data_IF_219277757785
#
_entry.id   IF_219277757785
#
_cell.length_a   1.000
_cell.length_b   1.000
_cell.length_c   1.000
_cell.angle_alpha   90.00
_cell.angle_beta   90.00
_cell.angle_gamma   90.00
#
_symmetry.space_group_name_H-M   'P 1'
#
loop_
_entity.id
_entity.type
_entity.pdbx_description
1 polymer ?
#
# COMPACT_ATOMS: atom_id res chain seq x y z
N UNK A 1 -1.63 -20.79 -6.63
CA UNK A 1 -2.04 -19.56 -6.35
C UNK A 1 -1.85 -18.70 -8.02
N UNK A 2 -2.62 -18.12 -8.44
CA UNK A 2 -1.87 -16.99 -8.82
C UNK A 2 -1.21 -16.08 -8.42
N UNK A 3 -0.63 -15.06 -9.22
CA UNK A 3 0.40 -13.88 -8.72
C UNK A 3 -0.60 -13.03 -8.08
N UNK A 4 -1.68 -12.47 -8.69
CA UNK A 4 -2.75 -12.04 -7.84
C UNK A 4 -3.19 -12.55 -6.23
N UNK A 5 -3.23 -13.40 -6.23
CA UNK A 5 -3.53 -14.49 -5.03
C UNK A 5 -2.20 -13.82 -4.01
N UNK A 6 -1.30 -14.19 -4.54
CA UNK A 6 0.03 -13.93 -3.82
C UNK A 6 0.24 -12.90 -3.46
N UNK A 7 -0.30 -11.51 -3.92
CA UNK A 7 0.04 -9.83 -3.68
C UNK A 7 -0.93 -9.71 -2.50
N UNK A 8 -2.14 -10.14 -3.01
CA UNK A 8 -3.41 -9.95 -1.99
C UNK A 8 -2.97 -11.15 -0.64
N UNK A 9 -2.24 -11.67 -0.55
CA UNK A 9 -1.91 -13.12 0.55
C UNK A 9 -1.29 -11.91 1.17
N UNK A 10 0.37 -11.33 0.63
CA UNK A 10 1.29 -10.41 1.10
C UNK A 10 1.02 -8.95 1.71
N UNK A 11 -0.19 -8.30 0.57
CA UNK A 11 -1.24 -7.49 1.23
C UNK A 11 -1.80 -7.84 2.39
N UNK A 12 -2.59 -8.37 2.54
CA UNK A 12 -3.63 -8.52 4.07
C UNK A 12 -2.46 -9.33 5.11
N UNK A 13 -0.96 -9.75 4.97
CA UNK A 13 -0.38 -10.12 5.89
C UNK A 13 0.31 -9.01 6.42
N UNK A 14 0.53 -7.98 6.06
CA UNK A 14 0.77 -6.43 6.16
C UNK A 14 -0.71 -5.77 6.54
N UNK A 15 -1.40 -5.99 7.18
CA UNK A 15 -2.90 -5.06 7.41
C UNK A 15 -3.65 -4.56 6.46
N UNK A 16 -3.40 -5.04 4.98
CA UNK A 16 -4.51 -4.23 4.06
C UNK A 16 -5.76 -5.33 4.07
N UNK A 17 -6.57 -4.23 3.52
CA UNK A 17 -7.91 -5.24 3.40
C UNK A 17 -7.86 -5.22 1.65
N UNK A 18 -8.17 -6.62 1.04
CA UNK A 18 -7.59 -6.90 -0.61
C UNK A 18 -8.92 -7.56 -1.09
N UNK A 19 -10.22 -7.07 -0.10
CA UNK A 19 -11.48 -7.51 -0.48
C UNK A 19 -11.82 -7.10 -2.04
N UNK A 20 -11.47 -6.00 -2.30
CA UNK A 20 -11.39 -5.68 -3.72
C UNK A 20 -10.26 -5.42 -4.74
N UNK A 21 -9.37 -5.97 -4.49
CA UNK A 21 -8.53 -6.18 -4.83
C UNK A 21 -7.77 -7.12 -6.56
N UNK A 22 -9.25 -8.23 -6.34
CA UNK A 22 -9.07 -9.04 -7.50
C UNK A 22 -10.38 -8.10 -8.45
N UNK A 23 -10.92 -7.78 -8.60
CA UNK A 23 -12.44 -7.14 -9.00
C UNK A 23 -12.20 -5.84 -9.35
N UNK A 24 -11.53 -4.89 -8.33
CA UNK A 24 -11.23 -3.26 -8.51
C UNK A 24 -9.42 -2.94 -8.82
N UNK A 25 -8.64 -3.75 -8.46
CA UNK A 25 -7.18 -3.51 -8.53
C UNK A 25 -7.28 -2.70 -7.69
N UNK A 26 -7.96 -2.60 -6.00
CA UNK A 26 -7.73 -1.62 -5.18
C UNK A 26 -8.00 -2.71 -3.83
N UNK A 27 -6.63 -1.88 -2.53
CA UNK A 27 -6.69 -2.29 -1.22
C UNK A 27 -7.14 -1.09 -0.52
N UNK A 28 -7.01 -1.33 0.67
CA UNK A 28 -7.39 -0.10 1.63
C UNK A 28 -6.41 -0.86 3.39
N UNK A 29 -5.81 0.81 3.63
CA UNK A 29 -5.57 0.42 5.19
C UNK A 29 -6.21 1.43 5.85
N UNK A 30 -6.16 1.09 6.96
CA UNK A 30 -6.62 2.60 7.94
C UNK A 30 -5.99 2.41 9.21
N UNK A 31 -4.91 3.95 8.81
CA UNK A 31 -3.86 4.49 10.28
C UNK A 31 -5.11 5.34 11.04
N UNK A 32 -4.86 4.51 11.83
CA UNK A 32 -5.23 5.87 13.04
C UNK A 32 -4.50 7.06 13.45
N UNK A 33 -5.04 8.11 13.25
CA UNK A 33 -3.99 9.51 13.47
C UNK A 33 -4.63 10.30 14.66
N UNK A 34 -4.08 11.52 14.62
CA UNK A 34 -4.14 12.33 15.89
C UNK A 34 -5.21 13.40 15.36
N UNK A 35 -5.89 13.08 14.25
CA UNK A 35 -7.15 13.81 14.24
C UNK A 35 -8.59 12.51 13.49
N UNK A 36 -8.29 11.60 13.74
CA UNK A 36 -9.24 10.63 13.86
C UNK A 36 -8.55 9.34 12.76
N UNK A 37 -9.07 8.32 12.35
CA UNK A 37 -8.61 7.08 11.64
C UNK A 37 -8.39 7.79 9.92
N UNK A 38 -7.43 7.84 9.46
CA UNK A 38 -7.53 7.93 7.91
C UNK A 38 -6.92 6.77 7.16
N UNK A 39 -8.04 7.04 5.52
CA UNK A 39 -7.67 5.31 4.98
C UNK A 39 -6.41 5.98 4.03
N UNK A 40 -5.36 5.00 3.51
CA UNK A 40 -4.92 4.86 2.19
C UNK A 40 -5.18 3.87 1.35
N UNK A 41 -5.51 4.09 0.21
CA UNK A 41 -5.72 3.31 -0.72
C UNK A 41 -4.22 2.90 -1.73
N UNK A 42 -4.57 1.51 -2.27
CA UNK A 42 -3.54 1.11 -3.27
C UNK A 42 -4.00 0.77 -4.29
N UNK A 43 -3.72 0.82 -5.76
CA UNK A 43 -4.23 0.89 -6.95
C UNK A 43 -2.84 -0.38 -7.55
N UNK A 44 -3.15 -1.51 -7.95
CA UNK A 44 -2.51 -2.66 -8.57
C UNK A 44 -2.87 -2.25 -10.38
N UNK A 45 -2.02 -2.53 -10.97
CA UNK A 45 -2.52 -2.27 -12.17
C UNK A 45 -1.13 -3.53 -13.06
N UNK A 46 -1.67 -4.19 -13.86
CA UNK A 46 -1.10 -5.17 -14.54
C UNK A 46 -0.48 -4.44 -15.95
N UNK A 47 0.80 -4.49 -16.52
CA UNK A 47 1.19 -4.43 -17.60
C UNK A 47 0.44 -5.05 -18.80
N UNK A 48 0.38 -4.60 -19.83
CA UNK A 48 -0.33 -5.09 -21.40
C UNK A 48 0.34 -6.84 -21.28
N UNK A 49 1.77 -6.73 -21.20
CA UNK A 49 2.45 -8.51 -20.82
C UNK A 49 1.87 -9.16 -20.13
N UNK A 50 1.30 -9.21 -19.18
CA UNK A 50 1.19 -9.65 -17.81
C UNK A 50 2.46 -10.16 -17.41
N UNK A 51 3.52 -9.61 -17.78
CA UNK A 51 5.13 -9.99 -17.13
C UNK A 51 5.26 -9.18 -15.84
N UNK A 52 4.86 -8.19 -15.62
CA UNK A 52 4.64 -6.69 -14.72
C UNK A 52 3.28 -6.54 -14.45
N UNK A 53 3.39 -5.74 -13.27
CA UNK A 53 2.38 -5.07 -12.70
C UNK A 53 3.36 -3.70 -11.43
N UNK A 54 2.32 -2.45 -11.64
CA UNK A 54 2.88 -1.59 -10.55
C UNK A 54 1.81 -1.51 -9.69
N UNK A 55 2.30 -1.25 -8.19
CA UNK A 55 1.64 -0.84 -7.23
C UNK A 55 1.91 0.64 -7.52
N UNK A 56 0.70 1.84 -6.96
CA UNK A 56 0.73 2.77 -6.38
C UNK A 56 -0.31 3.41 -5.40
N UNK A 57 0.30 4.30 -4.62
CA UNK A 57 -1.10 4.38 -3.51
C UNK A 57 -1.68 5.94 -3.51
N UNK A 58 -2.67 6.28 -2.47
CA UNK A 58 -2.61 7.45 -2.55
C UNK A 58 -3.10 7.51 -0.46
N UNK A 59 -2.70 9.10 -0.04
CA UNK A 59 -3.19 8.98 1.41
C UNK A 59 -3.30 10.73 1.60
N UNK A 60 -4.58 10.60 1.98
CA UNK A 60 -4.67 12.54 1.07
C UNK A 60 -4.81 12.89 3.10
N UNK A 61 -3.76 13.95 3.29
CA UNK A 61 -3.13 14.59 4.67
C UNK A 61 -2.31 15.59 4.27
N UNK A 62 -2.65 16.62 5.01
CA UNK A 62 -2.21 18.18 4.95
C UNK A 62 -3.35 18.75 3.88
N UNK A 63 -4.17 18.40 3.24
CA UNK A 63 -4.36 19.09 1.80
C UNK A 63 -3.88 18.47 0.56
N UNK A 64 -2.85 17.18 0.87
CA UNK A 64 -1.94 16.80 -0.59
C UNK A 64 -2.11 15.18 -0.06
N UNK A 65 -2.25 14.74 -1.50
CA UNK A 65 -1.72 13.07 -1.50
C UNK A 65 -0.38 12.85 -1.14
N UNK A 66 -0.13 12.54 0.22
CA UNK A 66 1.43 12.30 0.63
C UNK A 66 2.04 11.17 -0.52
N UNK A 67 1.36 10.02 -0.89
CA UNK A 67 1.69 9.20 -1.50
C UNK A 67 1.81 9.13 -3.16
N UNK A 68 1.38 10.36 -3.60
CA UNK A 68 1.44 10.70 -4.62
C UNK A 68 2.86 10.22 -5.81
N UNK A 69 4.01 9.89 -5.18
CA UNK A 69 5.22 9.99 -5.86
C UNK A 69 5.51 8.35 -5.13
N UNK A 70 4.76 7.52 -4.60
CA UNK A 70 4.81 6.07 -4.12
C UNK A 70 4.46 5.63 -4.57
N UNK A 71 5.51 4.78 -5.78
CA UNK A 71 5.06 3.53 -6.77
C UNK A 71 6.19 2.51 -6.58
N UNK A 72 5.68 0.94 -6.99
CA UNK A 72 6.86 0.21 -6.87
C UNK A 72 6.31 -0.41 -8.53
N UNK A 73 7.29 -1.13 -9.20
CA UNK A 73 6.95 -1.99 -10.17
C UNK A 73 7.18 -3.26 -9.71
N UNK A 74 6.69 -4.42 -10.14
CA UNK A 74 6.66 -5.85 -9.98
C UNK A 74 6.61 -6.83 -10.98
N UNK A 75 7.99 -7.53 -11.00
CA UNK A 75 8.24 -8.73 -12.02
C UNK A 75 7.21 -9.86 -11.24
N UNK A 76 6.81 -10.31 -12.25
CA UNK A 76 5.55 -11.88 -11.89
C UNK A 76 5.97 -12.69 -12.19
N UNK A 77 7.45 -13.09 -12.74
CA UNK A 77 7.90 -14.49 -12.92
C UNK A 77 8.16 -14.99 -11.76
N UNK A 78 9.29 -14.32 -10.58
CA UNK A 78 9.26 -15.05 -9.56
C UNK A 78 8.44 -14.56 -8.33
N UNK A 79 7.93 -15.80 -7.65
CA UNK A 79 6.79 -15.37 -6.69
C UNK A 79 7.29 -15.12 -5.19
N UNK A 80 8.55 -15.14 -4.31
CA UNK A 80 9.78 -14.62 -3.86
C UNK A 80 10.04 -13.09 -3.96
N UNK A 81 10.37 -12.97 -5.14
CA UNK A 81 10.47 -11.73 -5.90
C UNK A 81 9.52 -10.85 -5.65
N UNK A 82 8.04 -11.27 -6.37
CA UNK A 82 6.74 -10.12 -6.37
C UNK A 82 6.49 -10.10 -4.49
N UNK A 83 6.66 -10.67 -3.48
CA UNK A 83 6.68 -11.24 -2.15
C UNK A 83 7.29 -9.56 -1.78
N UNK A 84 8.19 -9.83 -1.93
CA UNK A 84 9.40 -8.64 -1.51
C UNK A 84 9.63 -7.72 -2.04
N UNK A 85 9.02 -7.29 -3.31
CA UNK A 85 7.82 -6.05 -3.73
C UNK A 85 7.24 -5.23 -2.91
N UNK A 86 6.03 -6.20 -3.03
CA UNK A 86 5.18 -5.69 -1.98
C UNK A 86 5.55 -5.83 -0.61
N UNK A 87 5.95 -6.73 0.26
CA UNK A 87 6.58 -5.89 1.36
C UNK A 87 7.53 -4.75 1.45
N UNK A 88 8.42 -4.64 0.46
CA UNK A 88 8.87 -3.10 0.45
C UNK A 88 8.17 -2.20 0.25
N UNK A 89 7.24 -1.85 -0.75
CA UNK A 89 6.10 -1.31 -1.02
C UNK A 89 5.54 -0.53 -0.01
N UNK A 90 4.98 -1.51 0.73
CA UNK A 90 3.89 -1.51 1.54
C UNK A 90 4.64 -0.70 3.36
N UNK A 91 5.97 -0.74 3.57
CA UNK A 91 6.96 -0.59 4.14
C UNK A 91 7.36 0.82 4.03
N UNK A 92 7.60 1.10 3.00
CA UNK A 92 7.34 2.44 2.54
C UNK A 92 6.07 3.29 2.38
N UNK A 93 5.29 2.98 1.92
CA UNK A 93 4.09 3.61 2.68
C UNK A 93 3.74 3.91 3.90
N UNK A 94 3.91 2.91 4.85
CA UNK A 94 3.73 2.84 6.34
C UNK A 94 5.01 3.89 6.86
N UNK A 95 5.87 3.98 6.12
CA UNK A 95 7.41 5.13 6.65
C UNK A 95 6.76 6.10 6.26
N UNK A 96 6.04 6.79 4.78
CA UNK A 96 5.46 8.16 4.38
C UNK A 96 4.31 8.12 5.28
N UNK A 97 3.36 7.88 5.59
CA UNK A 97 2.38 8.05 6.11
C UNK A 97 2.50 8.01 7.73
N UNK A 98 3.79 7.77 8.33
CA UNK A 98 3.89 7.80 9.90
C UNK A 98 4.61 9.47 9.74
N UNK A 99 5.24 9.79 8.64
CA UNK A 99 5.87 11.10 8.27
C UNK A 99 5.21 11.90 8.21
N UNK A 100 4.02 11.75 8.15
CA UNK A 100 2.82 12.95 7.70
C UNK A 100 2.53 13.75 9.52
N UNK A 101 2.00 14.49 9.62
CA UNK A 101 1.93 15.48 10.70
C UNK A 101 0.97 15.03 11.66
N UNK A 102 -0.23 14.47 11.15
CA UNK A 102 -1.04 13.70 12.24
C UNK A 102 -0.52 12.84 12.78
N UNK A 103 0.03 11.69 11.99
CA UNK A 103 1.04 10.78 12.65
C UNK A 103 2.19 10.97 13.27
N UNK A 104 2.92 12.09 12.98
CA UNK A 104 3.99 12.76 13.92
C UNK A 104 3.28 13.22 15.43
N UNK A 105 1.83 13.49 15.72
CA UNK A 105 1.52 14.39 16.58
C UNK A 105 1.15 13.16 17.82
N UNK A 106 0.05 11.57 16.77
CA UNK A 106 0.29 10.44 18.04
C UNK A 106 1.16 10.24 18.67
N UNK A 107 2.67 10.25 17.90
CA UNK A 107 3.65 9.84 18.65
C UNK A 107 3.83 10.49 19.73
N UNK A 108 3.66 12.21 19.79
CA UNK A 108 4.35 12.98 20.82
C UNK A 108 3.06 12.80 21.95
N UNK A 109 1.76 12.27 21.86
CA UNK A 109 1.18 12.45 22.79
C UNK A 109 0.18 11.01 23.48
N UNK A 110 1.28 9.88 22.84
CA UNK A 110 1.10 8.58 23.33
C UNK A 110 2.54 8.13 24.52
N UNK A 111 3.36 9.10 24.64
CA UNK A 111 4.59 9.12 24.99
C UNK A 111 4.39 9.93 26.13
#
# INVERSE_FOLDING_TARGET
MSNTQHICAALASLGWNTEELVSHGTATKVYATAVGPKEAHVYLRFARDQLTARLSGDYWSEGRNALSTCTQAITLEQVEALIDAVKSFSSNVDRIVAGTYAMRLVRRTAG
#
